data_IF_527366188455
#
_entry.id   IF_527366188455
#
_cell.length_a   1.000
_cell.length_b   1.000
_cell.length_c   1.000
_cell.angle_alpha   90.00
_cell.angle_beta   90.00
_cell.angle_gamma   90.00
#
_symmetry.space_group_name_H-M   'P 1'
#
loop_
_entity.id
_entity.type
_entity.pdbx_description
1 polymer ?
#
# COMPACT_ATOMS: atom_id res chain seq x y z
N UNK A 1 -13.47 -12.29 -69.43
CA UNK A 1 -14.09 -11.78 -69.27
C UNK A 1 -14.47 -12.28 -67.46
N UNK A 2 -14.40 -11.72 -66.70
CA UNK A 2 -14.32 -12.40 -65.11
C UNK A 2 -14.33 -10.62 -64.58
N UNK A 3 -15.60 -10.61 -63.85
CA UNK A 3 -15.90 -9.36 -63.29
C UNK A 3 -15.43 -9.18 -61.52
N UNK A 4 -14.36 -8.63 -61.35
CA UNK A 4 -14.60 -8.02 -59.74
C UNK A 4 -15.59 -8.12 -59.18
N UNK A 5 -15.95 -8.55 -58.23
CA UNK A 5 -16.38 -8.20 -56.77
C UNK A 5 -15.99 -8.76 -55.61
N UNK A 6 -15.76 -7.45 -55.31
CA UNK A 6 -15.23 -7.09 -53.62
C UNK A 6 -15.78 -6.33 -52.81
N UNK A 7 -16.98 -6.85 -52.08
CA UNK A 7 -17.75 -5.84 -50.92
C UNK A 7 -18.10 -6.60 -49.85
N UNK A 8 -17.36 -7.17 -48.81
CA UNK A 8 -17.61 -8.07 -47.42
C UNK A 8 -16.80 -7.30 -46.54
N UNK A 9 -17.40 -5.82 -45.79
CA UNK A 9 -17.10 -5.15 -44.92
C UNK A 9 -18.12 -5.17 -43.91
N UNK A 10 -18.26 -6.51 -43.09
CA UNK A 10 -18.91 -6.35 -41.31
C UNK A 10 -19.03 -5.66 -40.59
N UNK A 11 -19.21 -4.87 -40.30
CA UNK A 11 -18.76 -4.29 -38.56
C UNK A 11 -19.30 -5.22 -37.59
N UNK A 12 -18.41 -5.40 -36.90
CA UNK A 12 -18.54 -5.80 -35.48
C UNK A 12 -18.68 -4.59 -34.58
N UNK A 13 -20.28 -4.85 -34.39
CA UNK A 13 -20.58 -4.48 -33.14
C UNK A 13 -19.95 -4.64 -32.02
N UNK A 14 -19.46 -4.09 -30.96
CA UNK A 14 -19.15 -5.04 -29.55
C UNK A 14 -20.08 -3.90 -28.93
N UNK A 15 -21.14 -5.21 -28.60
CA UNK A 15 -21.94 -5.09 -27.74
C UNK A 15 -21.20 -5.07 -26.05
N UNK A 16 -21.56 -3.36 -25.68
CA UNK A 16 -21.14 -3.29 -24.49
C UNK A 16 -22.38 -3.67 -23.46
N UNK A 17 -22.37 -4.92 -22.76
CA UNK A 17 -23.15 -5.06 -21.71
C UNK A 17 -22.44 -5.55 -20.69
N UNK A 18 -21.68 -4.64 -19.59
CA UNK A 18 -21.04 -4.71 -18.64
C UNK A 18 -22.20 -5.21 -17.04
N UNK A 19 -22.72 -6.07 -17.32
CA UNK A 19 -23.79 -7.27 -16.38
C UNK A 19 -23.69 -8.32 -15.87
N UNK A 20 -22.30 -9.03 -16.25
CA UNK A 20 -22.74 -10.40 -16.57
C UNK A 20 -20.84 -11.32 -15.84
N UNK A 21 -19.93 -10.43 -15.14
CA UNK A 21 -18.67 -11.10 -14.91
C UNK A 21 -18.72 -11.56 -13.53
N UNK A 22 -19.84 -11.41 -13.02
CA UNK A 22 -20.01 -11.32 -11.27
C UNK A 22 -20.56 -12.85 -11.47
N UNK A 23 -20.74 -13.41 -12.35
CA UNK A 23 -21.64 -15.27 -12.20
C UNK A 23 -20.69 -16.00 -12.67
N UNK A 24 -19.38 -15.83 -13.00
CA UNK A 24 -18.70 -16.87 -13.33
C UNK A 24 -17.43 -17.63 -11.91
N UNK A 25 -17.22 -16.66 -11.13
CA UNK A 25 -16.41 -17.12 -9.85
C UNK A 25 -17.42 -18.26 -9.05
N UNK A 26 -18.17 -18.55 -9.05
CA UNK A 26 -19.06 -19.15 -8.49
C UNK A 26 -18.90 -20.79 -8.90
N UNK A 27 -18.41 -21.36 -9.85
CA UNK A 27 -18.95 -22.24 -10.51
C UNK A 27 -16.89 -23.39 -10.67
N UNK A 28 -16.31 -22.54 -9.58
CA UNK A 28 -14.71 -23.47 -10.13
C UNK A 28 -14.59 -23.93 -8.44
N UNK A 29 -16.03 -24.83 -7.71
CA UNK A 29 -15.36 -25.18 -6.87
C UNK A 29 -16.54 -26.61 -7.09
N UNK A 30 -16.31 -27.87 -7.16
CA UNK A 30 -16.73 -29.07 -7.24
C UNK A 30 -16.81 -29.51 -8.76
N UNK A 31 -15.36 -30.00 -9.32
CA UNK A 31 -15.06 -31.15 -9.53
C UNK A 31 -13.39 -31.73 -9.40
N UNK A 32 -13.25 -32.33 -7.64
CA UNK A 32 -12.19 -33.18 -7.59
C UNK A 32 -12.74 -34.57 -7.50
N UNK A 33 -12.78 -35.61 -8.07
CA UNK A 33 -13.18 -36.72 -7.87
C UNK A 33 -12.18 -37.75 -6.79
N UNK A 34 -12.99 -37.55 -6.12
CA UNK A 34 -12.31 -39.28 -4.60
C UNK A 34 -13.24 -39.51 -5.01
N UNK A 35 -11.95 -40.90 -4.67
CA UNK A 35 -12.02 -42.74 -5.18
C UNK A 35 -12.81 -43.19 -3.85
N UNK A 36 -13.85 -44.27 -4.03
CA UNK A 36 -14.28 -44.99 -3.03
C UNK A 36 -13.34 -45.77 -2.16
N UNK A 37 -13.34 -45.40 -1.07
CA UNK A 37 -12.29 -46.32 -0.05
C UNK A 37 -13.02 -46.56 1.09
N UNK A 38 -12.89 -47.96 1.64
CA UNK A 38 -13.38 -48.89 2.74
C UNK A 38 -13.57 -48.42 3.99
N UNK A 39 -14.77 -48.08 4.54
CA UNK A 39 -14.71 -48.36 6.19
C UNK A 39 -14.28 -49.15 6.98
N UNK A 40 -13.23 -48.78 7.69
CA UNK A 40 -12.62 -49.36 8.67
C UNK A 40 -12.61 -48.82 9.88
N UNK A 41 -13.68 -49.28 11.40
CA UNK A 41 -13.79 -48.79 12.32
C UNK A 41 -12.47 -49.02 13.17
N UNK A 42 -12.13 -48.28 13.85
CA UNK A 42 -10.65 -48.04 14.81
C UNK A 42 -11.40 -47.24 15.86
N UNK A 43 -11.27 -47.70 17.55
CA UNK A 43 -11.61 -47.99 18.44
C UNK A 43 -10.83 -46.18 19.27
N UNK A 44 -12.00 -46.03 20.24
CA UNK A 44 -11.60 -44.98 21.43
C UNK A 44 -9.86 -45.35 22.10
N UNK A 45 -9.38 -44.10 22.24
CA UNK A 45 -8.24 -44.08 22.99
C UNK A 45 -8.44 -42.53 23.54
N UNK A 46 -8.66 -42.62 24.96
CA UNK A 46 -8.05 -42.13 26.04
C UNK A 46 -6.95 -41.31 26.19
N UNK A 47 -7.01 -39.84 26.67
CA UNK A 47 -6.08 -39.27 27.46
C UNK A 47 -4.85 -38.57 27.50
N UNK A 48 -4.33 -37.51 28.42
CA UNK A 48 -3.80 -36.72 28.09
C UNK A 48 -3.23 -35.60 27.65
N UNK A 49 -3.19 -34.18 27.59
CA UNK A 49 -3.24 -33.33 28.95
C UNK A 49 -1.85 -33.06 28.64
N UNK A 50 -1.56 -31.53 28.56
CA UNK A 50 -0.59 -30.74 29.06
C UNK A 50 -0.92 -29.44 29.01
N UNK A 51 -1.59 -28.43 30.15
CA UNK A 51 -1.56 -27.66 30.66
C UNK A 51 -0.09 -26.82 30.58
N UNK A 52 0.35 -25.56 29.97
CA UNK A 52 1.16 -25.19 30.43
C UNK A 52 0.96 -23.66 30.93
N UNK A 53 1.54 -23.56 32.66
CA UNK A 53 1.54 -22.58 32.60
C UNK A 53 2.63 -21.63 32.57
N UNK A 54 2.48 -20.68 32.56
CA UNK A 54 3.31 -19.87 32.67
C UNK A 54 3.84 -18.56 33.42
N UNK A 55 4.44 -18.87 34.75
CA UNK A 55 4.50 -18.09 35.41
C UNK A 55 5.62 -17.60 35.98
N UNK A 56 5.40 -15.91 35.19
CA UNK A 56 6.68 -14.76 35.91
C UNK A 56 6.44 -14.29 37.29
N UNK A 57 7.12 -14.43 37.66
CA UNK A 57 7.44 -13.80 39.14
C UNK A 57 8.19 -12.75 38.88
N UNK A 58 7.79 -11.79 39.76
CA UNK A 58 8.57 -10.38 39.73
C UNK A 58 9.78 -10.38 40.91
N UNK A 59 11.06 -9.56 40.98
CA UNK A 59 11.73 -9.42 41.44
C UNK A 59 12.42 -7.83 40.87
N UNK A 60 12.61 -6.54 41.25
CA UNK A 60 12.49 -5.80 42.80
C UNK A 60 13.52 -4.53 42.65
N UNK A 61 13.82 -4.15 43.51
CA UNK A 61 15.18 -2.92 43.80
C UNK A 61 15.26 -1.71 42.92
N UNK A 62 15.21 -0.24 43.36
CA UNK A 62 15.48 0.09 45.07
C UNK A 62 15.52 1.87 44.50
N UNK A 63 14.32 1.65 45.85
CA UNK A 63 14.34 3.45 45.65
C UNK A 63 15.82 4.29 46.50
N UNK A 64 16.25 5.17 46.20
CA UNK A 64 17.20 6.17 46.99
C UNK A 64 16.30 7.82 46.64
N UNK A 65 16.44 8.01 48.10
CA UNK A 65 16.05 9.26 48.32
C UNK A 65 17.51 10.44 48.59
N UNK A 66 17.10 12.05 48.72
CA UNK A 66 18.21 12.87 49.25
C UNK A 66 18.28 14.06 48.77
N UNK A 67 16.59 15.12 49.02
CA UNK A 67 16.69 15.70 49.98
C UNK A 67 18.16 16.83 49.66
N UNK A 68 18.49 18.47 49.37
CA UNK A 68 18.77 19.30 49.85
C UNK A 68 19.13 20.48 49.16
N UNK A 69 18.51 21.06 49.52
CA UNK A 69 18.69 22.82 49.28
C UNK A 69 20.17 23.35 48.80
N UNK A 70 20.18 24.23 48.28
CA UNK A 70 21.00 25.54 48.91
C UNK A 70 21.15 26.80 47.49
N UNK A 71 19.77 27.91 48.17
CA UNK A 71 20.37 29.14 47.27
C UNK A 71 21.07 29.56 48.51
N UNK A 72 21.94 30.19 47.72
CA UNK A 72 22.68 31.40 48.25
C UNK A 72 24.01 32.12 47.09
N UNK A 73 24.13 33.46 46.77
CA UNK A 73 24.99 34.32 46.80
C UNK A 73 25.34 34.47 45.14
N UNK A 74 24.89 35.34 45.11
CA UNK A 74 25.95 36.88 44.90
C UNK A 74 27.02 36.58 44.47
N UNK A 75 27.74 36.46 43.18
CA UNK A 75 28.88 38.14 43.11
C UNK A 75 29.01 37.93 41.57
N UNK A 76 29.41 39.04 41.04
CA UNK A 76 30.15 39.49 39.91
C UNK A 76 31.19 38.84 39.23
N UNK A 77 31.10 39.07 37.67
CA UNK A 77 32.48 38.93 36.41
C UNK A 77 33.02 37.50 36.38
N UNK A 78 32.91 36.84 35.57
CA UNK A 78 33.80 37.05 34.28
C UNK A 78 33.03 36.44 32.98
N UNK A 79 33.53 36.85 31.75
CA UNK A 79 33.37 36.51 30.82
C UNK A 79 34.50 35.14 30.37
N UNK A 80 33.35 34.45 29.67
CA UNK A 80 34.22 33.16 29.29
C UNK A 80 33.40 33.01 28.39
N UNK A 81 34.24 33.40 27.21
CA UNK A 81 33.34 32.57 25.58
C UNK A 81 34.00 31.59 25.81
N UNK A 82 32.91 30.76 26.10
CA UNK A 82 33.19 29.44 25.65
C UNK A 82 32.60 29.14 24.40
N UNK A 83 33.29 29.24 22.67
CA UNK A 83 32.41 28.82 21.97
C UNK A 83 31.76 26.99 22.10
N UNK A 84 30.71 26.78 22.45
CA UNK A 84 30.58 25.83 21.58
C UNK A 84 30.43 25.76 20.17
N UNK A 85 31.22 25.26 19.91
CA UNK A 85 31.55 24.67 18.52
C UNK A 85 30.15 23.38 18.38
N UNK A 86 29.00 24.01 18.02
CA UNK A 86 27.75 22.86 17.81
C UNK A 86 28.46 22.47 16.01
N UNK A 87 29.17 21.77 16.05
CA UNK A 87 29.63 20.91 14.56
C UNK A 87 27.79 20.92 14.24
N UNK A 88 27.47 21.31 13.42
CA UNK A 88 25.57 20.98 12.90
C UNK A 88 26.21 19.91 11.72
N UNK A 89 25.81 18.37 12.50
CA UNK A 89 26.13 17.31 11.84
C UNK A 89 25.42 17.74 10.56
N UNK A 90 25.92 17.86 9.24
CA UNK A 90 25.44 18.07 8.01
C UNK A 90 24.58 16.85 8.13
N UNK A 91 23.07 16.77 7.65
CA UNK A 91 22.76 15.49 7.37
C UNK A 91 23.08 15.27 5.98
N UNK A 92 23.33 14.06 6.61
CA UNK A 92 24.22 13.31 5.22
C UNK A 92 23.58 13.41 4.07
N UNK A 93 24.59 13.87 2.94
CA UNK A 93 23.99 14.70 1.35
C UNK A 93 23.86 13.97 0.88
N UNK A 94 22.02 14.45 -0.03
CA UNK A 94 21.79 13.96 -0.88
C UNK A 94 22.40 13.33 -2.09
N UNK A 95 24.11 14.00 -2.16
CA UNK A 95 24.56 14.11 -2.94
C UNK A 95 25.43 13.17 -3.93
N UNK A 96 25.40 11.45 -2.40
CA UNK A 96 25.69 10.57 -3.09
C UNK A 96 24.80 9.67 -3.16
N UNK A 97 23.22 10.12 -3.48
CA UNK A 97 22.50 9.03 -3.88
C UNK A 97 22.70 8.39 -5.45
N UNK A 98 22.39 7.20 -5.33
CA UNK A 98 22.41 6.66 -6.81
C UNK A 98 20.91 6.89 -7.33
N UNK A 99 21.02 6.92 -8.79
CA UNK A 99 19.80 6.96 -9.18
C UNK A 99 19.51 5.81 -9.35
N UNK A 100 18.09 5.54 -9.39
CA UNK A 100 17.31 4.18 -9.98
C UNK A 100 15.84 4.47 -10.87
N UNK A 101 16.72 3.66 -11.70
CA UNK A 101 15.19 3.18 -12.60
C UNK A 101 14.10 3.16 -12.50
N UNK A 102 12.85 3.91 -13.20
CA UNK A 102 11.39 3.54 -12.86
C UNK A 102 10.87 3.69 -14.34
N UNK A 103 9.81 2.96 -14.16
CA UNK A 103 8.92 2.66 -14.89
C UNK A 103 7.46 3.69 -14.60
N UNK A 104 6.70 4.50 -15.61
CA UNK A 104 5.54 5.05 -15.32
C UNK A 104 4.56 4.61 -15.96
N UNK A 105 3.97 2.94 -15.90
CA UNK A 105 3.13 2.29 -16.51
C UNK A 105 2.38 2.63 -17.17
N UNK A 106 1.47 3.63 -15.81
CA UNK A 106 0.36 4.09 -16.15
C UNK A 106 -0.07 5.56 -15.45
N UNK A 107 -0.53 6.75 -16.11
CA UNK A 107 -0.25 7.62 -16.05
C UNK A 107 -1.72 8.47 -16.87
N UNK A 108 -2.46 8.93 -15.40
CA UNK A 108 -3.96 10.27 -16.04
C UNK A 108 -3.82 10.98 -15.53
N UNK A 109 -3.63 12.18 -16.07
CA UNK A 109 -3.17 13.54 -15.96
C UNK A 109 -4.63 14.18 -15.34
N UNK A 110 -5.79 13.64 -16.42
CA UNK A 110 -6.86 14.27 -15.94
C UNK A 110 -7.80 13.53 -14.65
N UNK A 111 -7.29 12.92 -14.28
CA UNK A 111 -7.54 11.73 -12.84
C UNK A 111 -7.98 13.08 -11.86
N UNK A 112 -9.26 12.86 -11.22
CA UNK A 112 -9.63 13.32 -9.92
C UNK A 112 -10.28 12.23 -8.98
N UNK A 113 -9.47 12.32 -7.43
CA UNK A 113 -10.26 11.68 -6.29
C UNK A 113 -11.78 11.78 -6.77
N UNK A 114 -12.67 10.67 -6.88
CA UNK A 114 -14.09 11.25 -6.75
C UNK A 114 -14.47 12.03 -5.45
N UNK A 115 -15.85 12.51 -5.63
CA UNK A 115 -15.86 13.27 -3.89
C UNK A 115 -16.23 11.61 -3.03
N UNK A 116 -16.46 12.42 -1.66
CA UNK A 116 -17.08 11.69 -0.61
C UNK A 116 -18.15 11.08 -1.07
N UNK A 117 -19.23 11.47 -1.23
CA UNK A 117 -20.57 10.96 -1.82
C UNK A 117 -20.68 10.53 -3.25
N UNK A 118 -19.53 10.33 -4.03
CA UNK A 118 -19.69 9.41 -5.07
C UNK A 118 -18.76 8.36 -4.70
N UNK A 119 -18.08 8.00 -3.74
CA UNK A 119 -17.17 6.92 -3.20
C UNK A 119 -17.99 6.29 -2.49
N UNK A 120 -18.92 7.21 -1.64
CA UNK A 120 -19.75 6.16 -0.63
C UNK A 120 -20.79 5.46 -1.57
N UNK A 121 -21.18 6.29 -2.65
CA UNK A 121 -22.49 5.23 -3.78
C UNK A 121 -21.87 4.25 -4.28
N UNK A 122 -20.32 4.51 -4.82
CA UNK A 122 -20.05 3.02 -5.39
C UNK A 122 -19.90 1.77 -4.23
N UNK A 123 -19.26 2.69 -3.14
CA UNK A 123 -18.96 0.99 -2.10
C UNK A 123 -20.27 0.49 -2.02
N UNK A 124 -21.22 0.85 -1.78
CA UNK A 124 -22.80 0.84 -1.46
C UNK A 124 -23.22 0.01 -2.08
N UNK A 125 -22.98 0.00 -3.60
CA UNK A 125 -23.28 -1.01 -4.78
C UNK A 125 -22.42 -2.05 -4.45
N UNK A 126 -21.41 -2.15 -3.98
CA UNK A 126 -20.70 -3.60 -3.89
C UNK A 126 -20.96 -4.52 -2.45
N UNK A 127 -21.79 -5.33 -2.29
CA UNK A 127 -22.49 -6.09 -1.29
C UNK A 127 -20.83 -6.35 -0.61
N UNK A 128 -19.84 -6.53 -0.55
CA UNK A 128 -19.18 -6.27 0.25
C UNK A 128 -19.24 -5.53 1.70
N UNK A 129 -19.05 -4.16 0.75
CA UNK A 129 -18.56 -2.61 2.17
C UNK A 129 -20.22 -2.17 2.20
N UNK A 130 -20.61 -2.80 1.64
CA UNK A 130 -22.52 -2.15 2.15
C UNK A 130 -22.76 -2.63 2.88
N UNK A 131 -22.14 -3.86 3.91
CA UNK A 131 -22.87 -4.25 5.25
C UNK A 131 -22.15 -2.75 6.23
N UNK A 132 -20.60 -2.48 6.26
CA UNK A 132 -19.78 -1.74 6.60
C UNK A 132 -20.09 -0.34 6.45
N UNK A 133 -20.83 0.14 5.48
CA UNK A 133 -22.00 1.36 4.98
C UNK A 133 -22.65 1.46 6.15
N UNK A 134 -23.57 0.04 6.37
CA UNK A 134 -24.95 0.18 7.06
C UNK A 134 -24.39 0.57 8.61
N UNK A 135 -23.28 -0.42 9.03
CA UNK A 135 -23.48 -0.28 10.34
C UNK A 135 -23.38 1.02 11.09
N UNK A 136 -23.92 1.18 12.40
CA UNK A 136 -24.53 2.59 13.46
C UNK A 136 -23.86 2.83 13.69
N UNK A 137 -22.73 3.38 13.12
CA UNK A 137 -21.16 4.41 13.83
C UNK A 137 -21.28 5.51 13.11
N UNK A 138 -20.75 6.70 14.20
CA UNK A 138 -21.26 8.02 14.45
C UNK A 138 -20.05 8.67 13.19
N UNK A 139 -18.90 7.81 12.56
CA UNK A 139 -18.23 8.33 11.62
C UNK A 139 -18.69 8.29 9.93
N UNK A 140 -18.31 8.98 9.45
CA UNK A 140 -18.77 8.55 7.53
C UNK A 140 -18.44 7.32 7.22
N UNK A 141 -19.27 6.47 6.98
CA UNK A 141 -18.83 5.06 7.11
C UNK A 141 -18.19 5.05 5.55
N UNK A 142 -18.19 5.27 4.48
CA UNK A 142 -16.86 5.43 3.40
C UNK A 142 -15.70 5.69 4.38
N UNK A 143 -15.26 6.69 5.25
CA UNK A 143 -13.93 6.70 5.60
C UNK A 143 -13.70 5.24 6.65
N UNK A 144 -14.56 4.41 7.05
CA UNK A 144 -14.28 3.23 7.90
C UNK A 144 -13.99 2.40 7.20
N UNK A 145 -14.76 2.03 5.90
CA UNK A 145 -14.63 1.15 4.85
C UNK A 145 -13.57 1.14 3.93
N UNK A 146 -12.90 2.77 3.98
CA UNK A 146 -11.93 2.99 2.85
C UNK A 146 -10.90 3.79 3.74
N UNK A 147 -10.96 4.04 4.80
CA UNK A 147 -9.67 4.63 5.69
C UNK A 147 -8.28 4.41 5.33
N UNK A 148 -8.17 2.99 4.71
CA UNK A 148 -6.57 2.22 5.21
C UNK A 148 -6.19 3.22 3.30
N UNK A 149 -7.02 3.65 2.68
CA UNK A 149 -6.36 4.24 1.39
C UNK A 149 -6.81 5.53 0.89
N UNK A 150 -8.19 5.84 1.12
CA UNK A 150 -9.02 6.55 0.94
C UNK A 150 -7.78 8.41 1.05
N UNK A 151 -7.36 8.64 2.26
CA UNK A 151 -6.92 10.05 2.68
C UNK A 151 -5.71 9.83 2.31
N UNK A 152 -4.46 8.97 1.48
CA UNK A 152 -3.19 8.33 1.60
C UNK A 152 -3.38 9.04 0.14
N UNK A 153 -1.86 9.74 -0.09
CA UNK A 153 -2.37 9.84 -1.76
C UNK A 153 -0.71 9.44 -2.01
N UNK A 154 -0.14 8.48 -1.28
CA UNK A 154 1.09 7.39 -2.04
C UNK A 154 0.64 6.18 -1.08
N UNK A 155 0.71 5.06 -2.23
CA UNK A 155 0.11 3.56 -1.59
C UNK A 155 1.45 2.67 -2.45
N UNK A 156 2.55 2.47 -1.64
CA UNK A 156 3.66 1.03 -2.22
C UNK A 156 3.01 -0.39 -2.10
N UNK A 157 3.41 -0.87 -2.99
CA UNK A 157 2.76 -2.62 -3.21
C UNK A 157 4.69 -3.08 -3.05
N UNK A 158 4.95 -3.95 -2.65
CA UNK A 158 5.67 -5.38 -3.15
C UNK A 158 5.46 -6.95 -2.55
N UNK A 159 3.89 -6.89 -2.55
CA UNK A 159 3.64 -7.90 -2.69
C UNK A 159 1.72 -7.37 -3.15
N UNK A 160 1.27 -8.79 -4.00
CA UNK A 160 -0.25 -8.55 -4.21
C UNK A 160 -0.77 -9.90 -3.65
N UNK A 161 -1.44 -9.79 -2.45
CA UNK A 161 -2.78 -11.22 -2.37
C UNK A 161 -3.52 -11.48 -3.20
N UNK A 162 -3.99 -12.38 -3.13
CA UNK A 162 -4.84 -13.29 -4.62
C UNK A 162 -6.30 -12.20 -4.73
N UNK A 163 -6.67 -10.99 -3.74
CA UNK A 163 -7.25 -10.14 -4.30
C UNK A 163 -7.11 -8.49 -4.20
N UNK A 164 -5.43 -8.64 -3.75
CA UNK A 164 -4.95 -7.26 -3.21
C UNK A 164 -5.10 -6.30 -3.82
N UNK A 165 -5.47 -6.14 -5.34
CA UNK A 165 -5.30 -4.74 -6.41
C UNK A 165 -6.71 -4.20 -6.00
N UNK A 166 -7.89 -5.18 -6.27
CA UNK A 166 -9.63 -4.68 -6.25
C UNK A 166 -9.52 -4.14 -5.13
N UNK A 167 -9.07 -4.07 -4.00
CA UNK A 167 -9.80 -3.17 -2.95
C UNK A 167 -8.85 -2.30 -2.69
N UNK A 168 -7.52 -1.84 -2.90
CA UNK A 168 -7.00 -0.89 -3.29
C UNK A 168 -7.59 0.37 -4.20
N UNK A 169 -7.85 -0.54 -5.26
CA UNK A 169 -8.31 0.46 -6.36
C UNK A 169 -10.07 1.20 -5.99
N UNK A 170 -10.60 -0.03 -5.51
CA UNK A 170 -11.95 0.41 -5.04
C UNK A 170 -12.30 1.62 -3.84
N UNK A 171 -11.38 0.93 -2.99
CA UNK A 171 -10.93 2.13 -1.92
C UNK A 171 -10.78 3.56 -1.70
N UNK A 172 -9.44 3.59 -3.03
CA UNK A 172 -8.64 5.04 -3.44
C UNK A 172 -9.31 5.85 -4.07
N UNK A 173 -10.13 4.82 -4.89
CA UNK A 173 -11.07 5.83 -5.36
C UNK A 173 -10.87 5.63 -7.05
N UNK A 174 -9.82 4.87 -6.94
CA UNK A 174 -9.16 4.32 -8.48
C UNK A 174 -10.58 3.61 -9.35
N UNK A 175 -11.26 3.21 -9.28
CA UNK A 175 -12.15 2.20 -9.93
C UNK A 175 -12.70 3.55 -11.62
N UNK A 176 -12.33 4.54 -11.11
CA UNK A 176 -12.74 5.80 -12.10
C UNK A 176 -12.18 5.19 -13.53
N UNK A 177 -10.63 4.83 -13.47
CA UNK A 177 -9.06 4.68 -14.21
C UNK A 177 -8.66 3.53 -14.45
N UNK A 178 -9.67 2.72 -14.04
CA UNK A 178 -9.45 1.12 -13.38
C UNK A 178 -9.14 0.27 -15.23
N UNK A 179 -9.78 0.72 -16.43
CA UNK A 179 -8.96 0.42 -17.29
C UNK A 179 -7.49 0.69 -17.46
N UNK A 180 -7.13 1.83 -17.40
CA UNK A 180 -5.66 2.41 -17.40
C UNK A 180 -4.58 1.56 -16.52
N UNK A 181 -5.24 1.01 -15.33
CA UNK A 181 -4.47 0.47 -14.81
C UNK A 181 -4.19 -0.99 -14.40
N UNK A 182 -5.08 -1.41 -15.77
CA UNK A 182 -4.84 -3.00 -16.03
C UNK A 182 -3.44 -3.13 -17.23
N UNK A 183 -3.51 -2.28 -17.60
CA UNK A 183 -2.20 -2.08 -18.47
C UNK A 183 -0.78 -2.17 -17.74
N UNK A 184 -0.59 -2.15 -16.53
CA UNK A 184 0.95 -2.45 -15.75
C UNK A 184 0.68 -3.62 -15.28
N UNK A 185 -0.32 -4.50 -15.36
CA UNK A 185 -0.39 -5.75 -14.98
C UNK A 185 -0.10 -7.37 -15.74
N UNK A 186 0.84 -6.98 -16.52
CA UNK A 186 1.21 -8.07 -17.51
C UNK A 186 1.80 -9.38 -16.21
N UNK A 187 1.63 -10.44 -16.53
CA UNK A 187 2.08 -11.69 -16.09
C UNK A 187 3.44 -11.82 -15.07
N UNK A 188 4.02 -11.42 -15.95
CA UNK A 188 5.40 -11.75 -15.43
C UNK A 188 5.84 -10.24 -14.40
N UNK A 189 5.10 -9.08 -14.61
CA UNK A 189 5.35 -8.14 -14.12
C UNK A 189 4.55 -8.14 -12.39
N UNK A 190 3.57 -8.83 -12.58
CA UNK A 190 2.59 -9.45 -11.49
C UNK A 190 3.63 -10.05 -10.32
N UNK A 191 4.37 -11.23 -11.40
CA UNK A 191 5.10 -12.13 -10.83
C UNK A 191 6.43 -11.74 -9.86
N UNK A 192 6.94 -11.32 -10.39
CA UNK A 192 8.60 -10.26 -10.15
C UNK A 192 7.78 -9.36 -8.60
N UNK A 193 6.36 -8.48 -8.83
CA UNK A 193 6.06 -7.82 -7.56
C UNK A 193 5.73 -8.92 -6.55
N UNK A 194 4.76 -9.35 -7.02
CA UNK A 194 4.81 -10.97 -5.61
C UNK A 194 6.03 -11.60 -5.33
N UNK A 195 7.13 -11.70 -5.69
CA UNK A 195 8.18 -12.24 -5.50
C UNK A 195 9.15 -11.43 -4.74
N UNK A 196 9.03 -10.04 -4.75
CA UNK A 196 9.31 -8.69 -4.14
C UNK A 196 10.69 -8.72 -4.59
N UNK A 197 10.95 -8.73 -5.83
CA UNK A 197 12.07 -8.29 -6.61
C UNK A 197 11.65 -7.10 -7.86
N UNK A 198 10.39 -6.88 -7.46
CA UNK A 198 9.89 -5.37 -7.88
C UNK A 198 9.23 -4.76 -6.97
N UNK A 199 9.11 -3.91 -6.85
CA UNK A 199 7.88 -2.59 -6.17
C UNK A 199 7.17 -1.53 -7.23
N UNK A 200 5.95 -1.43 -6.10
CA UNK A 200 4.89 -0.41 -7.31
C UNK A 200 5.10 0.62 -6.58
N UNK A 201 4.60 2.02 -6.73
CA UNK A 201 3.58 3.23 -6.04
C UNK A 201 2.21 3.69 -6.74
N UNK A 202 2.26 4.02 -6.03
CA UNK A 202 0.39 4.66 -6.79
C UNK A 202 0.60 6.31 -6.27
N UNK A 203 0.78 7.17 -7.06
CA UNK A 203 0.83 8.21 -6.85
C UNK A 203 -0.49 9.14 -7.23
N UNK A 204 -1.64 9.71 -6.15
CA UNK A 204 -2.53 10.39 -6.03
C UNK A 204 -2.49 11.63 -5.99
N UNK A 205 -2.63 12.21 -7.45
CA UNK A 205 -2.34 14.17 -7.11
C UNK A 205 -1.01 14.44 -6.91
N UNK A 206 -0.01 13.51 -7.32
CA UNK A 206 1.11 13.77 -7.14
C UNK A 206 1.84 13.14 -8.96
N UNK A 207 3.64 13.82 -8.75
CA UNK A 207 4.27 13.40 -9.90
C UNK A 207 5.71 13.20 -9.77
N UNK A 208 6.12 11.90 -9.78
CA UNK A 208 7.62 11.53 -9.64
C UNK A 208 8.18 12.17 -10.57
N UNK A 209 9.29 12.73 -9.67
CA UNK A 209 10.16 13.41 -10.51
C UNK A 209 12.04 12.62 -10.61
N UNK A 210 11.89 11.88 -9.32
CA UNK A 210 13.16 11.06 -9.68
C UNK A 210 13.12 10.15 -8.56
N UNK A 211 13.61 8.93 -8.37
CA UNK A 211 14.13 7.95 -7.32
C UNK A 211 15.36 7.93 -7.47
N UNK A 212 15.85 7.59 -5.57
CA UNK A 212 17.03 7.62 -5.78
C UNK A 212 17.39 6.54 -4.52
N UNK A 213 18.33 5.94 -4.98
CA UNK A 213 18.98 4.77 -3.82
C UNK A 213 20.17 5.30 -3.01
N UNK A 214 19.95 5.91 -1.46
CA UNK A 214 20.92 6.55 -0.55
C UNK A 214 21.90 5.35 0.27
N UNK A 215 22.06 4.31 -0.52
CA UNK A 215 22.51 3.14 0.07
C UNK A 215 22.02 2.03 0.85
N UNK A 216 20.67 2.69 1.35
CA UNK A 216 19.99 1.68 2.39
C UNK A 216 18.12 1.60 2.43
N UNK A 217 17.93 3.01 1.55
CA UNK A 217 16.68 3.07 1.66
C UNK A 217 16.03 3.73 0.09
N UNK A 218 15.35 3.63 -0.56
CA UNK A 218 14.76 4.43 -1.53
C UNK A 218 14.13 6.00 -1.40
N UNK A 219 14.53 6.79 -1.62
CA UNK A 219 13.98 8.15 -1.85
C UNK A 219 13.53 8.91 -2.93
N UNK A 220 12.05 8.76 -3.27
CA UNK A 220 11.27 9.13 -4.32
C UNK A 220 10.78 10.59 -4.17
N UNK A 221 11.64 11.29 -5.18
CA UNK A 221 10.55 13.13 -5.35
C UNK A 221 9.90 13.41 -6.16
N UNK A 222 8.93 13.41 -5.08
CA UNK A 222 7.20 13.97 -6.27
C UNK A 222 7.23 15.42 -6.31
N UNK A 223 6.39 16.19 -7.13
CA UNK A 223 5.66 17.20 -7.69
C UNK A 223 4.43 17.21 -7.07
N UNK A 224 3.66 17.84 -6.52
CA UNK A 224 2.07 18.18 -5.87
C UNK A 224 1.18 18.32 -7.35
N UNK A 225 0.32 17.60 -7.23
CA UNK A 225 -0.30 17.93 -8.87
C UNK A 225 -1.60 18.45 -8.46
N UNK A 226 -2.63 19.24 -8.54
CA UNK A 226 -3.93 19.43 -9.04
C UNK A 226 -4.82 18.28 -9.15
N UNK A 227 -4.46 17.83 -10.51
CA UNK A 227 -5.20 16.46 -10.86
C UNK A 227 -3.61 15.49 -11.55
N UNK A 228 -4.26 14.39 -11.33
CA UNK A 228 -3.63 13.38 -11.92
C UNK A 228 -3.51 11.79 -10.79
N UNK A 229 -3.24 10.70 -11.64
CA UNK A 229 -2.60 9.61 -11.00
C UNK A 229 -1.85 9.12 -11.89
N UNK A 230 -0.69 8.61 -10.54
CA UNK A 230 0.48 7.66 -11.68
C UNK A 230 0.72 6.58 -11.25
N UNK A 231 1.16 5.42 -11.60
CA UNK A 231 1.47 4.34 -10.92
C UNK A 231 3.14 3.68 -11.58
N UNK A 232 3.93 3.73 -10.73
CA UNK A 232 5.72 3.78 -10.99
C UNK A 232 5.69 2.07 -10.33
N UNK A 233 6.75 1.84 -11.11
CA UNK A 233 7.20 0.25 -11.20
C UNK A 233 9.00 0.42 -10.73
N UNK A 234 9.29 -0.17 -10.18
CA UNK A 234 10.82 0.12 -10.26
C UNK A 234 11.41 -1.16 -9.72
N UNK A 235 12.32 -1.43 -10.06
CA UNK A 235 13.43 -2.99 -9.48
C UNK A 235 13.80 -2.68 -7.94
N UNK A 236 13.48 -4.04 -6.83
CA UNK A 236 14.41 -3.59 -6.05
C UNK A 236 15.68 -4.01 -6.16
N UNK A 237 16.45 -3.79 -4.93
CA UNK A 237 18.17 -3.38 -4.83
C UNK A 237 18.17 -4.08 -3.53
N UNK A 238 17.22 -4.08 -2.27
CA UNK A 238 16.62 -4.48 -0.92
C UNK A 238 16.14 -5.59 -1.05
N UNK A 239 16.19 -5.98 -0.03
CA UNK A 239 15.68 -7.83 0.56
C UNK A 239 14.93 -7.90 1.77
N UNK A 240 14.68 -6.34 2.13
CA UNK A 240 13.54 -6.50 3.21
C UNK A 240 11.87 -7.05 3.04
N UNK A 241 11.33 -7.02 4.33
CA UNK A 241 10.11 -7.63 3.98
C UNK A 241 9.22 -6.62 4.30
N UNK A 242 9.51 -5.08 4.31
CA UNK A 242 8.50 -4.25 3.90
C UNK A 242 9.55 -3.26 3.12
N UNK A 243 9.09 -2.21 2.22
CA UNK A 243 9.82 -1.38 1.31
C UNK A 243 10.03 -0.27 2.16
N UNK A 244 11.88 -0.20 2.17
CA UNK A 244 12.28 0.83 2.81
C UNK A 244 11.74 2.34 1.94
N UNK A 245 10.76 2.58 1.60
CA UNK A 245 10.46 3.84 0.67
C UNK A 245 10.21 5.07 1.22
N UNK A 246 11.22 6.03 1.28
CA UNK A 246 10.69 7.91 1.61
C UNK A 246 10.36 8.46 0.53
N UNK A 247 9.31 8.74 0.50
CA UNK A 247 8.40 9.97 -0.40
C UNK A 247 9.27 11.38 0.04
N UNK A 248 9.37 12.38 -0.51
CA UNK A 248 9.85 13.55 -0.33
C UNK A 248 8.73 14.57 -1.70
N UNK A 249 8.70 16.08 -1.30
CA UNK A 249 7.99 16.93 -2.07
C UNK A 249 9.74 17.32 -2.83
N UNK A 250 9.36 17.97 -3.94
CA UNK A 250 10.64 18.73 -4.12
C UNK A 250 11.61 19.38 -3.21
N UNK A 251 10.49 20.56 -2.40
CA UNK A 251 10.66 20.99 -1.18
C UNK A 251 11.62 20.45 -0.46
N UNK A 252 11.77 19.11 -0.36
CA UNK A 252 12.29 17.88 0.22
C UNK A 252 10.80 18.02 1.96
N UNK A 253 10.08 18.17 1.53
CA UNK A 253 9.07 18.06 2.82
C UNK A 253 8.67 16.40 2.82
N UNK A 254 8.68 15.70 4.08
CA UNK A 254 8.21 14.19 3.73
C UNK A 254 6.80 14.04 3.51
N UNK A 255 6.12 13.08 2.55
CA UNK A 255 4.67 12.55 2.29
C UNK A 255 4.33 11.38 2.74
N UNK A 256 3.23 10.98 3.46
CA UNK A 256 3.29 9.69 4.25
C UNK A 256 2.92 9.07 3.00
N UNK A 257 3.47 7.38 3.10
CA UNK A 257 3.77 6.31 2.22
C UNK A 257 2.58 5.44 2.95
N UNK A 258 1.25 4.80 3.19
CA UNK A 258 0.94 3.51 3.11
C UNK A 258 1.40 2.38 2.24
N UNK A 259 1.76 1.25 3.53
CA UNK A 259 1.74 -0.12 2.40
C UNK A 259 -0.13 -0.77 2.25
N UNK A 260 0.51 -0.57 0.75
CA UNK A 260 -1.13 -1.63 0.35
C UNK A 260 -0.89 -3.24 0.42
N UNK A 261 0.33 -3.18 0.94
CA UNK A 261 0.98 -5.06 0.99
C UNK A 261 0.03 -5.60 2.02
N UNK A 262 -0.66 -6.80 1.70
CA UNK A 262 -1.45 -7.71 2.07
C UNK A 262 -0.82 -7.78 3.65
N UNK A 263 -1.04 -8.02 4.70
CA UNK A 263 -0.46 -8.88 6.29
C UNK A 263 -1.20 -9.51 7.03
#
# INVERSE_FOLDING_TARGET
MSLVNTSLLRSRQRDTDSKNYIQTQNNLVVVVQSVNTKSTKISRLEQLGLAIAATFMTVGCTESPIVGNLLNNENLAQAEVTQISSNPSTPSSIADAEPVEFEVCAAVDSWRRPTESEQEKQLSQNGRYAEALNSDHSESPSKMASSQFWDHRIISFTTYGLSARIEPISLAGLWTVEDQLWDCYEPEVTAEINEGDRAETWLLNQQITRLQWDGSSYVMIVEPVSTGMQVVQFERRDRSETLPLTVVSVSGQPIEVTSGDWQ
#
